data_IF_491962011115
#
_entry.id   IF_491962011115
#
_cell.length_a   1.000
_cell.length_b   1.000
_cell.length_c   1.000
_cell.angle_alpha   90.00
_cell.angle_beta   90.00
_cell.angle_gamma   90.00
#
_symmetry.space_group_name_H-M   'P 1'
#
loop_
_entity.id
_entity.type
_entity.pdbx_description
1 polymer ?
#
# COMPACT_ATOMS: atom_id res chain seq x y z
N UNK A 1 -11.03 0.62 22.52
CA UNK A 1 -9.83 -0.02 22.56
C UNK A 1 -9.29 0.99 24.36
N UNK A 2 -9.28 0.86 25.51
CA UNK A 2 -8.45 1.39 26.70
C UNK A 2 -7.20 1.47 26.27
N UNK A 3 -6.52 1.18 25.74
CA UNK A 3 -4.96 1.43 25.40
C UNK A 3 -4.57 2.38 24.29
N UNK A 4 -5.52 2.69 23.58
CA UNK A 4 -5.12 3.67 22.32
C UNK A 4 -5.68 5.06 22.82
N UNK A 5 -4.41 5.95 22.58
CA UNK A 5 -4.26 7.14 23.03
C UNK A 5 -5.37 8.15 21.98
N UNK A 6 -4.60 8.17 20.68
CA UNK A 6 -5.46 8.85 19.80
C UNK A 6 -5.70 7.97 18.53
N UNK A 7 -6.33 8.53 17.50
CA UNK A 7 -6.88 8.22 16.11
C UNK A 7 -7.10 9.14 15.14
N UNK A 8 -5.89 9.15 14.86
CA UNK A 8 -5.60 10.44 13.55
C UNK A 8 -6.11 9.71 11.99
N UNK A 9 -7.25 9.78 11.11
CA UNK A 9 -7.86 9.54 10.00
C UNK A 9 -7.61 9.93 8.80
N UNK A 10 -6.97 9.97 7.83
CA UNK A 10 -6.78 10.03 6.75
C UNK A 10 -7.90 9.46 5.59
N UNK A 11 -8.72 10.22 5.24
CA UNK A 11 -9.99 9.29 4.28
C UNK A 11 -9.14 10.04 3.28
N UNK A 12 -9.19 9.23 1.76
CA UNK A 12 -8.93 9.03 0.44
C UNK A 12 -7.71 9.24 0.54
N UNK A 13 -6.62 8.44 1.56
CA UNK A 13 -4.84 8.28 0.79
C UNK A 13 -5.13 6.92 1.35
N UNK A 14 -4.16 6.62 0.06
CA UNK A 14 -3.28 5.01 0.39
C UNK A 14 -2.56 5.04 0.99
N UNK A 15 -2.36 3.29 1.89
CA UNK A 15 -1.02 3.04 2.35
C UNK A 15 -0.06 2.47 1.28
N UNK A 16 -0.57 2.64 0.25
CA UNK A 16 0.40 2.03 -1.18
C UNK A 16 1.35 3.40 -1.49
N UNK A 17 2.19 4.03 -1.60
CA UNK A 17 2.85 5.03 -1.87
C UNK A 17 2.26 6.59 -1.00
N UNK A 18 1.29 6.50 -0.09
CA UNK A 18 0.78 7.62 0.00
C UNK A 18 0.18 8.43 -0.88
N UNK A 19 -1.24 8.11 -1.87
CA UNK A 19 -1.01 8.68 -3.30
C UNK A 19 -2.89 8.80 -3.00
N UNK A 20 -3.09 9.45 -3.27
CA UNK A 20 -4.74 9.43 -3.24
C UNK A 20 -5.78 8.38 -4.00
N UNK A 21 -6.48 7.88 -3.14
CA UNK A 21 -7.42 6.71 -3.58
C UNK A 21 -9.00 6.81 -2.80
N UNK A 22 -9.90 7.02 -4.05
CA UNK A 22 -11.26 7.47 -3.18
C UNK A 22 -11.88 6.42 -2.59
N UNK A 23 -11.14 4.86 -2.91
CA UNK A 23 -11.54 3.79 -2.03
C UNK A 23 -11.10 3.25 -0.95
N UNK A 24 -9.90 4.15 -0.24
CA UNK A 24 -8.95 3.72 0.92
C UNK A 24 -8.96 5.29 2.02
N UNK A 25 -8.52 4.39 3.16
CA UNK A 25 -8.17 5.58 4.12
C UNK A 25 -7.07 4.83 4.88
N UNK A 26 -6.73 5.54 5.60
CA UNK A 26 -5.26 5.65 6.84
C UNK A 26 -5.79 5.81 7.79
N UNK A 27 -5.75 4.74 8.88
CA UNK A 27 -5.88 5.82 10.35
C UNK A 27 -4.43 5.19 11.25
N UNK A 28 -3.87 6.27 11.69
CA UNK A 28 -2.69 5.98 12.77
C UNK A 28 -3.35 5.84 14.07
N UNK A 29 -3.11 4.83 14.68
CA UNK A 29 -3.49 4.67 15.73
C UNK A 29 -2.39 5.06 16.74
N UNK A 30 -2.36 5.81 17.87
CA UNK A 30 -0.56 6.01 18.86
C UNK A 30 -1.52 5.41 20.03
N UNK A 31 -0.47 4.47 20.37
CA UNK A 31 -1.17 3.62 21.94
C UNK A 31 -0.72 4.47 23.10
N UNK A 32 -1.27 4.35 24.25
CA UNK A 32 -0.81 5.15 25.43
C UNK A 32 0.79 4.60 25.91
N UNK A 33 1.77 5.56 26.65
CA UNK A 33 2.50 5.59 27.18
C UNK A 33 3.26 3.76 27.71
N UNK A 34 4.44 3.20 27.24
CA UNK A 34 4.73 1.68 27.74
C UNK A 34 4.56 1.40 29.19
N UNK A 35 4.68 2.47 29.93
CA UNK A 35 4.41 2.25 31.72
C UNK A 35 3.39 2.12 31.63
N UNK A 36 2.29 2.61 31.04
CA UNK A 36 0.61 2.47 31.00
C UNK A 36 -0.16 1.24 30.53
N UNK A 37 0.95 -0.08 29.67
CA UNK A 37 0.55 -0.74 28.96
C UNK A 37 1.57 -1.91 29.50
N UNK A 38 1.53 -2.29 30.98
CA UNK A 38 2.53 -3.20 31.04
C UNK A 38 1.81 -4.66 30.99
N UNK A 39 1.03 -5.02 30.57
CA UNK A 39 0.27 -6.03 30.25
C UNK A 39 0.46 -6.82 29.39
N UNK A 40 1.07 -7.98 29.22
CA UNK A 40 0.84 -8.91 27.72
C UNK A 40 -0.11 -8.46 26.87
N UNK A 41 -1.62 -8.67 27.24
CA UNK A 41 -2.87 -8.32 26.68
C UNK A 41 -2.73 -6.88 26.04
N UNK A 42 -1.95 -5.89 26.44
CA UNK A 42 -1.92 -4.55 26.08
C UNK A 42 -0.67 -3.95 25.39
N UNK A 43 0.27 -5.40 24.66
CA UNK A 43 0.72 -5.27 24.16
C UNK A 43 0.56 -4.54 22.65
N UNK A 44 1.35 -3.79 21.73
CA UNK A 44 0.97 -3.37 20.00
C UNK A 44 0.53 -4.33 19.16
N UNK A 45 0.85 -5.34 19.58
CA UNK A 45 0.11 -6.61 18.84
C UNK A 45 -0.90 -7.27 19.19
N UNK A 46 -1.10 -7.16 20.64
CA UNK A 46 -1.99 -7.64 21.15
C UNK A 46 -3.46 -6.52 20.79
N UNK A 47 -3.37 -5.49 20.96
CA UNK A 47 -4.38 -4.53 20.53
C UNK A 47 -4.42 -4.63 19.23
N UNK A 48 -3.74 -4.61 18.06
CA UNK A 48 -3.98 -4.71 16.67
C UNK A 48 -4.85 -6.16 16.26
N UNK A 49 -4.75 -7.07 17.27
CA UNK A 49 -5.12 -7.89 17.15
C UNK A 49 -6.70 -8.07 17.57
N UNK A 50 -6.64 -7.33 18.62
CA UNK A 50 -7.95 -7.14 19.36
C UNK A 50 -8.94 -6.23 18.49
N UNK A 51 -8.33 -5.09 17.74
CA UNK A 51 -8.89 -4.43 16.68
C UNK A 51 -9.13 -5.40 15.64
N UNK A 52 -8.32 -5.70 15.16
CA UNK A 52 -8.68 -6.37 13.89
C UNK A 52 -10.47 -7.72 13.83
N UNK A 53 -10.06 -8.69 15.03
CA UNK A 53 -11.39 -9.03 15.18
C UNK A 53 -12.61 -7.96 15.55
N UNK A 54 -12.18 -6.92 16.04
CA UNK A 54 -13.53 -6.04 16.18
C UNK A 54 -14.28 -5.60 15.01
N UNK A 55 -13.10 -5.54 14.18
CA UNK A 55 -13.61 -4.80 12.88
C UNK A 55 -13.83 -6.02 11.67
N UNK A 56 -13.72 -6.94 12.21
CA UNK A 56 -14.23 -8.31 10.57
C UNK A 56 -15.53 -8.05 10.83
N UNK A 57 -16.23 -7.56 11.68
CA UNK A 57 -17.74 -7.40 11.33
C UNK A 57 -18.05 -6.80 10.78
N UNK A 58 -17.16 -5.52 9.92
CA UNK A 58 -17.86 -4.46 9.07
C UNK A 58 -17.55 -5.14 7.96
N UNK A 59 -18.76 -4.79 7.69
CA UNK A 59 -19.12 -5.64 5.62
C UNK A 59 -19.09 -4.40 4.81
N UNK A 60 -18.77 -3.46 4.85
CA UNK A 60 -18.79 -1.85 4.21
C UNK A 60 -17.44 -1.63 3.79
N UNK A 61 -16.50 -2.19 4.72
CA UNK A 61 -14.95 -2.14 4.21
C UNK A 61 -14.09 -3.14 4.80
N UNK A 62 -12.96 -3.45 3.69
CA UNK A 62 -11.47 -4.39 4.05
C UNK A 62 -10.61 -3.36 5.78
N UNK A 63 -10.64 -3.96 6.88
CA UNK A 63 -10.32 -3.13 7.41
C UNK A 63 -9.14 -4.19 8.20
N UNK A 64 -7.56 -3.84 7.69
CA UNK A 64 -6.57 -4.32 8.56
C UNK A 64 -5.68 -3.29 9.45
N UNK A 65 -5.46 -4.11 10.40
CA UNK A 65 -4.50 -3.32 11.60
C UNK A 65 -3.13 -3.91 11.63
N UNK A 66 -1.91 -3.53 11.38
CA UNK A 66 -1.03 -4.13 11.42
C UNK A 66 0.39 -3.01 12.35
N UNK A 67 1.12 -3.50 12.55
CA UNK A 67 2.05 -2.86 13.61
C UNK A 67 3.00 -1.89 12.46
N UNK A 68 3.68 -0.83 13.18
CA UNK A 68 4.61 -0.30 12.27
C UNK A 68 5.91 -1.33 11.70
N UNK A 69 6.73 -0.95 10.54
CA UNK A 69 7.80 -1.62 10.56
C UNK A 69 8.62 -1.56 11.89
N UNK A 70 9.72 -2.48 12.08
CA UNK A 70 10.87 -2.64 13.42
C UNK A 70 11.42 -1.40 13.39
N UNK A 71 12.03 -1.37 11.76
CA UNK A 71 12.80 -0.02 11.79
C UNK A 71 12.54 1.22 10.82
N UNK A 72 12.08 2.18 10.99
CA UNK A 72 12.08 3.13 10.11
C UNK A 72 12.68 3.38 9.19
N UNK A 73 11.71 3.32 7.78
CA UNK A 73 12.30 3.88 6.42
C UNK A 73 12.48 2.12 6.10
N UNK A 74 12.89 1.18 6.36
CA UNK A 74 12.69 -0.29 5.64
C UNK A 74 10.92 -0.62 5.75
N UNK A 75 10.09 0.12 5.26
CA UNK A 75 8.77 -0.37 4.88
C UNK A 75 7.56 0.56 5.51
N UNK A 76 6.32 -0.03 5.03
CA UNK A 76 5.47 0.91 5.36
C UNK A 76 4.51 0.09 6.20
N UNK A 77 4.91 -1.57 6.71
CA UNK A 77 4.27 -2.27 7.15
C UNK A 77 5.27 -2.77 7.89
N UNK A 78 4.91 -3.69 9.33
CA UNK A 78 5.66 -4.88 10.07
C UNK A 78 5.41 -6.22 9.61
N UNK A 79 6.10 -6.94 9.19
CA UNK A 79 5.81 -8.07 8.75
C UNK A 79 6.77 -8.11 7.21
N UNK A 80 6.29 -9.00 6.24
CA UNK A 80 6.92 -9.18 5.10
C UNK A 80 6.18 -8.45 3.59
N UNK A 81 6.80 -7.99 2.84
CA UNK A 81 6.12 -7.72 1.71
C UNK A 81 7.05 -8.03 0.65
N UNK A 82 6.30 -8.55 -0.59
CA UNK A 82 6.82 -9.16 -2.02
C UNK A 82 6.00 -8.62 -3.21
N UNK A 83 6.39 -8.34 -3.99
CA UNK A 83 6.18 -8.11 -5.63
C UNK A 83 5.90 -9.21 -6.38
N UNK A 84 4.41 -9.05 -6.39
CA UNK A 84 4.46 -10.05 -7.92
C UNK A 84 4.50 -9.76 -8.80
N UNK A 85 5.29 -10.31 -9.99
CA UNK A 85 5.65 -9.09 -11.00
C UNK A 85 5.32 -9.90 -12.76
N UNK A 86 4.80 -8.80 -13.36
CA UNK A 86 4.87 -9.46 -14.62
C UNK A 86 5.55 -9.31 -15.57
N UNK A 87 6.49 -10.07 -15.94
CA UNK A 87 7.73 -10.04 -16.76
C UNK A 87 7.38 -10.22 -18.00
N UNK A 88 6.36 -10.84 -18.51
CA UNK A 88 6.13 -11.06 -19.60
C UNK A 88 5.56 -10.44 -20.62
N UNK A 89 4.96 -9.26 -20.16
CA UNK A 89 4.03 -8.47 -20.12
C UNK A 89 2.58 -9.05 -20.93
N UNK A 90 1.99 -10.31 -20.08
CA UNK A 90 0.88 -11.08 -20.26
C UNK A 90 -0.13 -9.55 -19.93
N UNK A 91 -0.48 -8.92 -19.37
CA UNK A 91 -1.50 -7.75 -18.83
C UNK A 91 -1.78 -8.42 -17.57
N UNK A 92 -3.27 -7.02 -17.02
CA UNK A 92 -4.21 -7.10 -16.00
C UNK A 92 -5.00 -8.68 -15.78
N UNK A 93 -5.51 -8.97 -16.92
CA UNK A 93 -5.91 -10.02 -16.57
C UNK A 93 -5.37 -11.24 -16.11
N UNK A 94 -4.04 -11.54 -16.90
CA UNK A 94 -3.30 -12.57 -16.59
C UNK A 94 -2.34 -12.29 -15.11
N UNK A 95 -2.44 -11.35 -14.65
CA UNK A 95 -1.74 -11.05 -12.97
C UNK A 95 -2.96 -10.56 -12.07
N UNK A 96 -4.34 -10.60 -12.68
CA UNK A 96 -5.51 -10.54 -11.69
C UNK A 96 -5.46 -12.33 -11.18
N UNK A 97 -5.46 -12.82 -12.25
CA UNK A 97 -5.76 -14.43 -12.06
C UNK A 97 -4.11 -15.14 -11.38
N UNK A 98 -3.40 -14.70 -11.57
CA UNK A 98 -2.19 -15.67 -10.77
C UNK A 98 -2.00 -14.67 -9.26
N UNK A 99 -2.54 -13.10 -8.96
CA UNK A 99 -2.17 -12.55 -7.79
C UNK A 99 -3.69 -13.60 -6.89
N UNK A 100 -4.90 -13.57 -7.61
CA UNK A 100 -6.17 -14.32 -7.20
C UNK A 100 -5.85 -15.65 -6.41
N UNK A 101 -4.48 -16.54 -7.32
CA UNK A 101 -4.28 -17.65 -7.40
C UNK A 101 -3.61 -18.06 -6.49
N UNK A 102 -2.46 -16.96 -6.40
CA UNK A 102 -1.64 -16.70 -5.27
C UNK A 102 -2.32 -16.47 -3.30
N UNK A 103 -2.84 -15.90 -3.32
CA UNK A 103 -3.54 -15.31 -2.31
C UNK A 103 -4.88 -16.19 -1.85
N UNK A 104 -5.67 -16.52 -2.86
CA UNK A 104 -5.88 -18.08 -2.12
C UNK A 104 -5.14 -19.40 -1.93
N UNK A 105 -4.27 -19.47 -1.75
CA UNK A 105 -3.39 -20.52 -1.60
C UNK A 105 -2.55 -19.99 -0.18
N UNK A 106 -1.85 -18.40 -0.54
CA UNK A 106 -1.94 -17.99 1.25
C UNK A 106 -2.52 -18.10 2.52
N UNK A 107 -4.00 -17.92 2.08
CA UNK A 107 -4.98 -17.57 3.09
C UNK A 107 -4.95 -19.02 3.77
N UNK A 108 -4.71 -20.16 3.04
CA UNK A 108 -4.92 -21.44 3.20
C UNK A 108 -3.89 -22.18 4.00
N UNK A 109 -2.67 -21.56 4.45
CA UNK A 109 -1.37 -21.96 4.64
C UNK A 109 -0.70 -21.20 6.32
N UNK A 110 -1.07 -22.16 7.47
CA UNK A 110 -1.19 -22.04 8.40
C UNK A 110 0.49 -21.07 9.07
N UNK A 111 1.53 -21.21 8.45
CA UNK A 111 2.76 -20.21 8.28
C UNK A 111 2.40 -18.96 8.18
N UNK A 112 1.68 -18.56 7.80
CA UNK A 112 1.17 -17.07 7.26
C UNK A 112 -0.41 -16.08 8.15
N UNK A 113 -0.10 -15.05 8.34
CA UNK A 113 -0.76 -14.64 9.00
C UNK A 113 -1.14 -13.22 8.30
N UNK A 114 -2.53 -12.45 8.64
CA UNK A 114 -2.32 -10.94 8.33
C UNK A 114 -2.14 -10.91 6.95
N UNK A 115 -2.16 -11.62 5.88
CA UNK A 115 -2.02 -11.41 4.59
C UNK A 115 -3.15 -10.29 4.09
N UNK A 116 -2.70 -9.40 2.93
CA UNK A 116 -3.52 -8.67 1.98
C UNK A 116 -3.12 -7.96 1.01
N UNK A 117 -3.43 -7.64 -0.25
CA UNK A 117 -2.60 -6.73 -1.25
C UNK A 117 -3.39 -5.79 -1.81
N UNK A 118 -3.05 -4.59 -2.10
CA UNK A 118 -3.86 -3.92 -2.38
C UNK A 118 -4.12 -3.51 -4.03
N UNK A 119 -3.83 -4.88 -4.82
CA UNK A 119 -4.37 -4.65 -6.31
C UNK A 119 -5.74 -5.03 -6.59
N UNK A 120 -6.10 -3.88 -7.11
CA UNK A 120 -7.51 -3.81 -7.83
C UNK A 120 -7.57 -3.66 -8.98
N UNK A 121 -8.33 -3.99 -9.52
CA UNK A 121 -8.37 -4.15 -11.20
C UNK A 121 -9.84 -4.19 -11.79
N UNK A 122 -10.83 -4.13 -10.75
CA UNK A 122 -11.95 -4.03 -10.59
C UNK A 122 -12.40 -2.88 -10.18
N UNK A 123 -12.11 -1.73 -10.15
CA UNK A 123 -12.56 -1.05 -9.42
C UNK A 123 -13.25 -0.20 -10.46
N UNK A 124 -14.86 0.46 -9.89
CA UNK A 124 -15.64 1.56 -10.92
C UNK A 124 -15.34 2.59 -11.32
N UNK A 125 -15.47 2.70 -12.58
CA UNK A 125 -15.16 3.81 -13.00
C UNK A 125 -15.88 4.42 -13.96
N UNK A 126 -15.74 5.92 -14.65
CA UNK A 126 -16.72 6.08 -15.46
C UNK A 126 -15.77 6.80 -16.66
N UNK A 127 -16.25 6.35 -17.97
CA UNK A 127 -15.46 6.39 -19.08
C UNK A 127 -15.90 7.86 -19.88
N UNK A 128 -15.19 8.47 -19.94
CA UNK A 128 -15.97 9.97 -20.88
C UNK A 128 -15.58 9.46 -22.43
N UNK A 129 -16.49 8.50 -22.81
CA UNK A 129 -16.15 8.61 -24.71
C UNK A 129 -16.99 10.15 -25.61
N UNK A 130 -15.32 10.78 -25.74
CA UNK A 130 -15.49 11.72 -25.93
C UNK A 130 -15.42 11.80 -28.08
N UNK A 131 -17.02 12.42 -28.07
CA UNK A 131 -16.90 12.64 -29.97
C UNK A 131 -16.36 13.79 -30.20
N UNK A 132 -14.77 13.42 -30.49
CA UNK A 132 -14.12 14.59 -31.29
C UNK A 132 -14.33 15.26 -32.66
N UNK A 133 -15.47 14.88 -33.30
CA UNK A 133 -15.82 14.83 -34.42
C UNK A 133 -16.75 16.11 -33.68
N UNK A 134 -17.27 15.87 -33.54
CA UNK A 134 -18.54 16.95 -32.97
C UNK A 134 -17.99 17.90 -32.40
N UNK A 135 -17.23 17.65 -30.88
CA UNK A 135 -16.28 18.55 -30.50
C UNK A 135 -15.58 19.63 -31.75
N UNK A 136 -15.10 19.05 -32.71
CA UNK A 136 -14.34 20.09 -33.81
C UNK A 136 -15.58 20.96 -34.62
N UNK A 137 -16.38 20.03 -34.95
CA UNK A 137 -17.60 21.06 -35.78
C UNK A 137 -18.42 21.98 -34.77
N UNK A 138 -18.27 21.98 -33.46
CA UNK A 138 -19.33 22.93 -32.57
C UNK A 138 -18.18 23.75 -31.81
N UNK A 139 -17.05 23.84 -32.88
CA UNK A 139 -15.60 24.89 -32.76
C UNK A 139 -14.87 24.70 -31.03
N UNK A 140 -15.47 23.52 -30.33
CA UNK A 140 -14.47 23.44 -28.93
C UNK A 140 -13.62 22.36 -29.31
N UNK A 141 -12.42 23.32 -28.80
CA UNK A 141 -11.02 22.42 -28.31
C UNK A 141 -11.21 21.72 -27.70
N UNK A 142 -10.68 20.04 -27.97
CA UNK A 142 -10.77 18.95 -27.43
C UNK A 142 -9.87 19.07 -25.80
N UNK A 143 -8.85 20.11 -26.09
CA UNK A 143 -8.23 20.39 -24.91
C UNK A 143 -9.29 20.88 -23.61
N UNK A 144 -9.65 22.01 -23.86
CA UNK A 144 -10.74 22.71 -23.01
C UNK A 144 -11.96 21.81 -22.57
N UNK A 145 -12.13 20.72 -23.25
CA UNK A 145 -12.89 19.13 -22.54
C UNK A 145 -12.38 18.67 -21.44
N UNK A 146 -11.30 18.47 -21.37
CA UNK A 146 -10.42 17.61 -20.49
C UNK A 146 -9.99 19.11 -19.38
N UNK A 147 -9.65 19.98 -19.89
CA UNK A 147 -9.37 21.12 -19.02
C UNK A 147 -10.90 21.53 -17.95
N UNK A 148 -11.93 21.24 -18.17
CA UNK A 148 -13.26 21.60 -17.62
C UNK A 148 -13.51 20.30 -16.76
N UNK A 149 -13.34 19.04 -17.17
CA UNK A 149 -13.50 17.66 -16.73
C UNK A 149 -12.39 17.90 -15.47
N UNK A 150 -10.86 18.21 -15.47
CA UNK A 150 -9.99 17.97 -14.90
C UNK A 150 -10.38 19.36 -13.44
N UNK A 151 -10.88 20.93 -13.68
CA UNK A 151 -11.31 22.15 -13.22
C UNK A 151 -12.55 21.60 -11.93
N UNK A 152 -13.27 20.92 -12.31
CA UNK A 152 -14.92 20.79 -12.07
C UNK A 152 -14.39 19.62 -10.96
N UNK A 153 -13.94 18.49 -11.60
CA UNK A 153 -13.89 16.91 -10.76
C UNK A 153 -12.59 17.11 -10.20
N UNK A 154 -11.51 17.37 -10.74
CA UNK A 154 -10.41 16.85 -10.32
C UNK A 154 -9.19 18.51 -9.23
N UNK A 155 -10.01 19.74 -9.45
CA UNK A 155 -9.57 20.70 -8.70
C UNK A 155 -8.42 21.11 -9.59
N UNK A 156 -8.88 22.47 -9.72
CA UNK A 156 -7.24 23.82 -9.82
C UNK A 156 -6.54 23.81 -9.31
N UNK A 157 -5.24 23.88 -9.24
CA UNK A 157 -4.40 25.03 -7.57
C UNK A 157 -4.12 26.00 -8.66
N UNK A 158 -4.99 27.11 -7.97
CA UNK A 158 -4.78 28.60 -8.91
C UNK A 158 -3.77 29.36 -7.82
N UNK A 159 -3.38 29.49 -6.68
CA UNK A 159 -2.57 29.80 -6.13
C UNK A 159 -2.47 29.32 -4.84
N UNK A 160 -1.07 29.80 -3.92
CA UNK A 160 -0.93 30.22 -2.15
C UNK A 160 -1.96 31.53 -2.06
N UNK A 161 -2.10 31.83 -0.42
CA UNK A 161 -1.66 32.63 0.61
C UNK A 161 -0.89 32.74 1.60
N UNK A 162 -0.93 33.63 2.38
CA UNK A 162 -0.23 33.59 3.48
C UNK A 162 -1.11 34.04 4.61
N UNK A 163 -1.11 33.16 5.76
CA UNK A 163 -1.94 33.65 6.77
C UNK A 163 -1.63 32.98 8.21
N UNK A 164 -1.80 33.67 9.08
CA UNK A 164 -1.84 33.20 10.35
C UNK A 164 -0.38 32.51 10.47
N UNK A 165 0.96 32.89 9.88
CA UNK A 165 2.28 32.00 9.85
C UNK A 165 2.30 30.56 9.27
N UNK A 166 0.97 30.41 8.09
CA UNK A 166 0.60 29.53 7.15
C UNK A 166 0.79 29.76 5.85
N UNK A 167 1.59 28.56 4.91
CA UNK A 167 0.56 29.07 3.36
C UNK A 167 -0.49 28.18 3.42
N UNK A 168 -1.63 28.23 2.88
CA UNK A 168 -2.09 28.23 2.46
C UNK A 168 -2.82 27.95 0.95
N UNK A 169 -2.78 26.68 0.31
CA UNK A 169 -3.41 26.75 -1.41
C UNK A 169 -4.55 26.90 -1.42
N UNK A 170 -4.90 27.98 -2.47
CA UNK A 170 -6.08 27.84 -3.19
C UNK A 170 -6.95 26.80 -4.03
N UNK A 171 -7.99 26.42 -3.86
CA UNK A 171 -7.99 25.19 -4.98
C UNK A 171 -9.75 25.76 -5.58
N UNK A 172 -9.67 25.23 -6.85
CA UNK A 172 -11.08 25.94 -7.50
C UNK A 172 -11.66 24.35 -8.09
N UNK A 173 -13.00 23.78 -7.36
CA UNK A 173 -13.62 22.87 -8.16
C UNK A 173 -15.02 23.48 -7.39
N UNK A 174 -15.78 22.10 -8.87
CA UNK A 174 -17.33 22.10 -8.65
C UNK A 174 -17.54 22.07 -7.45
N UNK A 175 -18.83 22.00 -6.61
CA UNK A 175 -19.38 21.98 -5.11
C UNK A 175 -19.99 20.14 -5.42
N UNK A 176 -19.99 19.87 -4.47
CA UNK A 176 -20.57 18.47 -4.35
C UNK A 176 -21.28 18.07 -4.96
N UNK A 177 -22.66 18.97 -4.94
CA UNK A 177 -23.88 18.70 -5.46
C UNK A 177 -23.84 18.88 -6.78
N UNK A 178 -22.82 19.48 -7.72
CA UNK A 178 -22.68 19.55 -8.92
C UNK A 178 -21.65 18.20 -9.45
N UNK A 179 -21.69 17.49 -9.45
CA UNK A 179 -20.10 16.53 -9.36
C UNK A 179 -20.34 14.96 -8.76
N UNK A 180 -21.85 14.87 -8.10
CA UNK A 180 -22.12 13.72 -7.34
C UNK A 180 -22.12 12.54 -8.21
N UNK A 181 -23.37 12.91 -9.74
CA UNK A 181 -23.52 11.84 -10.91
C UNK A 181 -23.19 12.05 -11.74
N UNK A 182 -23.35 11.31 -13.02
CA UNK A 182 -22.68 11.18 -14.41
C UNK A 182 -23.06 12.20 -15.15
N UNK A 183 -25.08 12.66 -14.53
CA UNK A 183 -25.47 13.59 -15.19
C UNK A 183 -25.30 14.97 -14.91
N UNK A 184 -24.66 15.13 -13.45
CA UNK A 184 -24.12 16.66 -13.10
C UNK A 184 -22.67 16.62 -14.50
N UNK A 185 -22.24 15.91 -13.86
CA UNK A 185 -21.05 16.03 -14.76
C UNK A 185 -20.86 16.30 -16.78
N UNK A 186 -22.54 15.46 -17.08
CA UNK A 186 -22.29 15.70 -18.67
C UNK A 186 -23.61 16.92 -18.36
N UNK A 187 -23.89 17.81 -17.73
CA UNK A 187 -24.75 19.04 -17.62
C UNK A 187 -23.60 20.43 -17.58
N UNK A 188 -22.06 20.07 -17.33
CA UNK A 188 -21.23 20.94 -17.24
C UNK A 188 -20.83 21.60 -18.49
N UNK A 189 -20.79 22.50 -18.53
CA UNK A 189 -20.07 23.45 -19.76
C UNK A 189 -18.62 23.92 -20.36
N UNK A 190 -18.58 23.76 -21.57
CA UNK A 190 -17.24 24.43 -22.36
C UNK A 190 -17.64 25.09 -23.02
N UNK A 191 -16.90 26.39 -23.37
CA UNK A 191 -17.01 27.70 -24.36
C UNK A 191 -16.20 27.24 -25.77
N UNK A 192 -17.14 27.34 -26.47
CA UNK A 192 -16.83 27.38 -27.98
C UNK A 192 -16.10 28.16 -28.63
N UNK A 193 -15.35 28.34 -29.56
CA UNK A 193 -15.23 29.30 -30.39
C UNK A 193 -15.44 30.36 -30.47
N UNK A 194 -16.87 30.41 -31.15
CA UNK A 194 -17.16 31.65 -30.83
C UNK A 194 -17.89 32.28 -29.92
N UNK A 195 -17.75 31.65 -28.74
CA UNK A 195 -18.21 32.46 -27.59
C UNK A 195 -19.40 31.30 -26.65
N UNK A 196 -19.94 30.81 -27.71
CA UNK A 196 -21.19 29.74 -26.92
C UNK A 196 -20.59 28.91 -25.94
N UNK A 197 -21.70 28.47 -24.77
CA UNK A 197 -21.22 27.75 -23.82
C UNK A 197 -22.27 26.36 -24.26
N UNK A 198 -21.15 25.34 -24.72
CA UNK A 198 -21.72 23.96 -25.05
C UNK A 198 -21.73 23.06 -23.96
N UNK A 199 -23.19 22.15 -23.62
CA UNK A 199 -22.75 21.36 -22.35
C UNK A 199 -21.98 19.85 -22.83
N UNK A 200 -21.36 19.62 -22.08
CA UNK A 200 -20.82 18.23 -22.10
C UNK A 200 -21.86 17.23 -22.89
N UNK A 201 -22.84 16.99 -22.24
CA UNK A 201 -23.91 16.23 -23.14
C UNK A 201 -23.38 16.08 -24.49
N UNK A 202 -23.63 17.17 -25.30
CA UNK A 202 -23.22 17.28 -26.31
C UNK A 202 -22.14 16.73 -26.98
N UNK A 203 -20.72 16.54 -26.61
CA UNK A 203 -19.80 16.28 -26.82
C UNK A 203 -19.80 15.09 -26.45
N UNK A 204 -19.73 14.40 -25.72
CA UNK A 204 -19.38 13.41 -25.15
C UNK A 204 -20.65 12.30 -24.60
N UNK A 205 -20.58 11.01 -24.43
CA UNK A 205 -21.30 10.15 -23.38
C UNK A 205 -20.39 9.58 -21.97
N UNK A 206 -21.40 9.71 -21.08
CA UNK A 206 -20.36 8.80 -19.86
C UNK A 206 -21.20 7.62 -19.75
N UNK A 207 -19.62 6.55 -19.54
CA UNK A 207 -20.56 5.19 -19.21
C UNK A 207 -19.68 4.50 -18.43
N UNK A 208 -20.69 3.65 -17.46
CA UNK A 208 -19.94 2.68 -16.48
C UNK A 208 -18.88 2.02 -17.44
N UNK A 209 -17.63 2.04 -16.39
CA UNK A 209 -16.76 1.25 -16.69
C UNK A 209 -15.80 0.51 -15.16
N UNK A 210 -14.89 -0.25 -15.41
CA UNK A 210 -14.20 -0.98 -14.53
C UNK A 210 -12.71 -0.96 -14.91
N UNK A 211 -11.95 -0.94 -13.98
CA UNK A 211 -10.24 -0.93 -14.52
C UNK A 211 -9.87 -0.83 -13.03
N UNK A 212 -8.20 -0.94 -13.29
CA UNK A 212 -7.44 -0.87 -12.18
C UNK A 212 -7.30 0.29 -11.33
N UNK A 213 -7.31 0.49 -10.23
CA UNK A 213 -7.25 2.09 -9.53
C UNK A 213 -5.90 2.61 -9.53
N UNK A 214 -4.93 1.58 -9.91
CA UNK A 214 -3.80 2.10 -10.36
C UNK A 214 -3.21 1.37 -10.96
N UNK A 215 -2.16 1.93 -11.77
CA UNK A 215 -0.57 1.01 -12.61
C UNK A 215 0.08 0.31 -11.59
N UNK A 216 0.29 -0.27 -10.64
CA UNK A 216 1.57 0.01 -9.87
C UNK A 216 2.63 -1.27 -10.88
N UNK A 217 3.32 -0.15 -10.86
CA UNK A 217 5.17 -0.78 -11.42
C UNK A 217 6.56 -1.20 -10.50
N UNK A 218 6.70 -2.04 -10.37
CA UNK A 218 8.04 -2.56 -9.83
C UNK A 218 9.36 -2.48 -10.89
N UNK A 219 10.64 -2.24 -10.72
CA UNK A 219 11.25 -2.13 -11.48
C UNK A 219 11.44 -2.19 -12.81
N UNK A 220 10.06 -1.35 -13.10
CA UNK A 220 9.36 -0.93 -14.57
C UNK A 220 8.62 -2.25 -14.89
N UNK A 221 8.06 -3.36 -14.41
CA UNK A 221 7.29 -4.39 -14.61
C UNK A 221 5.61 -3.91 -14.05
N UNK A 222 4.36 -4.01 -14.61
CA UNK A 222 3.69 -4.31 -13.99
C UNK A 222 3.64 -5.53 -12.71
N UNK A 223 3.36 -4.40 -11.30
CA UNK A 223 3.38 -5.49 -9.89
C UNK A 223 2.10 -5.23 -9.15
N UNK A 224 2.15 -6.38 -8.44
CA UNK A 224 1.10 -6.38 -7.43
C UNK A 224 1.28 -6.65 -5.99
N UNK A 225 1.77 -5.59 -5.53
CA UNK A 225 2.13 -6.00 -3.95
C UNK A 225 1.22 -7.04 -3.06
N UNK A 226 1.88 -8.23 -2.02
CA UNK A 226 1.31 -8.73 -1.31
C UNK A 226 2.34 -8.71 0.04
N UNK A 227 1.41 -8.46 1.21
CA UNK A 227 1.66 -7.78 2.59
C UNK A 227 1.20 -8.78 3.38
N UNK A 228 1.91 -9.20 4.43
CA UNK A 228 1.68 -10.35 5.60
C UNK A 228 2.62 -10.20 6.52
N UNK A 229 2.62 -11.43 7.37
CA UNK A 229 3.60 -11.65 8.47
C UNK A 229 3.55 -13.32 8.60
N UNK A 230 4.53 -13.88 9.91
CA UNK A 230 4.05 -15.17 10.31
C UNK A 230 3.49 -15.26 11.12
N UNK A 231 2.51 -16.07 11.47
CA UNK A 231 1.16 -16.47 12.04
C UNK A 231 2.17 -16.75 13.45
N UNK A 232 1.17 -16.88 14.41
CA UNK A 232 2.00 -17.30 15.76
C UNK A 232 2.81 -18.42 15.85
N UNK A 233 3.79 -18.70 16.53
CA UNK A 233 4.69 -19.96 17.10
C UNK A 233 5.28 -19.85 15.26
N UNK A 234 5.37 -19.48 14.25
CA UNK A 234 6.13 -19.57 13.44
C UNK A 234 7.39 -17.91 12.95
N UNK A 235 8.13 -18.74 12.66
CA UNK A 235 9.53 -17.58 12.17
C UNK A 235 9.25 -17.06 10.83
N UNK A 236 10.18 -15.77 10.59
CA UNK A 236 10.08 -15.33 9.14
C UNK A 236 10.60 -15.93 8.17
N UNK A 237 11.20 -17.04 8.64
CA UNK A 237 12.25 -18.04 7.65
C UNK A 237 10.92 -18.91 7.35
N UNK A 238 10.40 -19.64 8.00
CA UNK A 238 9.39 -20.39 7.46
C UNK A 238 8.22 -19.68 6.89
N UNK A 239 7.83 -18.20 7.36
CA UNK A 239 6.69 -17.71 6.36
C UNK A 239 7.86 -17.44 4.85
N UNK A 240 8.77 -17.27 4.78
CA UNK A 240 9.45 -17.07 3.41
C UNK A 240 9.17 -18.59 2.39
N UNK A 241 9.44 -19.33 3.33
CA UNK A 241 9.60 -20.39 2.53
C UNK A 241 8.54 -21.36 2.47
N UNK A 242 7.50 -20.59 3.09
CA UNK A 242 5.74 -20.79 2.49
C UNK A 242 5.41 -20.09 1.56
N UNK A 243 5.36 -19.33 1.39
CA UNK A 243 5.19 -18.07 -0.04
C UNK A 243 6.48 -18.84 -0.99
N UNK A 244 7.47 -18.97 -0.66
CA UNK A 244 8.45 -19.28 -2.48
C UNK A 244 7.60 -20.80 -2.46
N UNK A 245 7.07 -21.58 -1.76
CA UNK A 245 6.56 -22.36 -1.90
C UNK A 245 5.23 -22.06 -2.99
N UNK A 246 4.78 -21.46 -2.68
CA UNK A 246 3.12 -21.12 -2.90
C UNK A 246 3.30 -20.54 -4.21
N UNK A 247 4.43 -19.74 -4.51
CA UNK A 247 5.17 -18.94 -5.55
C UNK A 247 5.63 -19.44 -6.79
N UNK A 248 5.81 -20.83 -6.11
CA UNK A 248 6.44 -22.09 -7.36
C UNK A 248 5.18 -23.00 -7.47
N UNK A 249 4.20 -23.04 -7.04
CA UNK A 249 2.87 -23.71 -7.24
C UNK A 249 1.86 -22.94 -8.34
N UNK A 250 1.77 -21.51 -7.84
CA UNK A 250 0.64 -20.79 -8.43
C UNK A 250 1.27 -19.69 -9.40
N UNK A 251 2.09 -19.49 -9.62
CA UNK A 251 2.65 -18.34 -10.76
C UNK A 251 3.01 -19.15 -11.59
N UNK A 252 2.10 -18.26 -13.02
CA UNK A 252 2.49 -19.13 -14.29
C UNK A 252 3.83 -18.37 -14.70
N UNK A 253 3.94 -18.76 -15.71
CA UNK A 253 5.50 -18.98 -16.23
C UNK A 253 5.31 -17.06 -17.01
N UNK A 254 6.42 -16.53 -16.79
CA UNK A 254 6.24 -14.77 -17.03
C UNK A 254 6.00 -13.97 -16.03
N UNK A 255 5.36 -14.49 -14.44
CA UNK A 255 4.97 -14.17 -13.79
C UNK A 255 6.12 -14.27 -12.57
N UNK A 256 6.82 -13.67 -11.94
CA UNK A 256 7.27 -13.91 -10.95
C UNK A 256 7.27 -12.88 -9.72
N UNK A 257 8.11 -13.31 -9.07
CA UNK A 257 8.40 -12.34 -7.55
C UNK A 257 9.60 -11.38 -6.83
N UNK A 258 9.30 -10.91 -6.29
CA UNK A 258 10.33 -10.24 -5.65
C UNK A 258 10.02 -9.84 -4.51
N UNK A 259 11.22 -10.23 -2.85
CA UNK A 259 11.29 -9.48 -2.00
C UNK A 259 11.42 -8.81 -1.75
N UNK A 260 11.17 -7.57 -1.02
CA UNK A 260 11.24 -6.13 -0.83
C UNK A 260 11.22 -5.67 0.65
N UNK A 261 11.89 -4.77 0.99
CA UNK A 261 11.55 -3.73 1.94
C UNK A 261 12.79 -4.02 3.44
N UNK A 262 12.21 -5.31 4.31
CA UNK A 262 13.14 -5.53 5.54
C UNK A 262 13.17 -7.29 5.14
N UNK A 263 12.03 -7.73 4.58
CA UNK A 263 12.54 -9.11 4.06
C UNK A 263 13.81 -9.26 3.12
N UNK A 264 13.89 -8.39 1.90
CA UNK A 264 14.96 -8.12 1.33
C UNK A 264 16.18 -7.78 1.57
N UNK A 265 16.42 -7.26 2.88
CA UNK A 265 17.24 -6.84 3.58
C UNK A 265 18.00 -8.17 4.72
N UNK A 266 16.82 -8.68 5.09
CA UNK A 266 17.05 -10.50 5.88
C UNK A 266 17.46 -11.17 5.28
N UNK A 267 16.95 -11.34 3.94
CA UNK A 267 17.75 -12.57 2.75
C UNK A 267 19.08 -11.80 2.44
N UNK A 268 19.12 -10.68 2.39
CA UNK A 268 20.94 -9.99 2.01
C UNK A 268 21.60 -10.47 3.17
N UNK A 269 21.21 -10.12 4.17
CA UNK A 269 22.32 -10.44 5.25
C UNK A 269 22.41 -11.75 5.27
N UNK A 270 21.54 -12.74 5.17
CA UNK A 270 22.00 -14.08 4.87
C UNK A 270 22.44 -14.88 6.43
N UNK A 271 22.98 -15.97 6.36
CA UNK A 271 23.24 -16.59 7.46
C UNK A 271 24.62 -16.17 8.33
N UNK A 272 25.08 -14.67 7.88
CA UNK A 272 25.96 -14.10 8.78
C UNK A 272 27.00 -13.95 10.10
N UNK A 273 25.18 -14.20 10.30
CA UNK A 273 25.32 -14.15 11.93
C UNK A 273 25.60 -15.62 12.80
N UNK A 274 25.60 -16.85 11.89
CA UNK A 274 26.50 -18.22 12.06
C UNK A 274 27.44 -18.25 12.24
N UNK A 275 28.54 -17.29 11.56
CA UNK A 275 29.61 -17.06 11.42
C UNK A 275 30.17 -16.00 12.15
N UNK A 276 29.61 -14.91 12.46
CA UNK A 276 29.93 -13.47 13.25
C UNK A 276 29.95 -14.32 14.65
N UNK A 277 28.32 -14.66 15.25
CA UNK A 277 28.64 -15.03 16.75
C UNK A 277 29.72 -15.92 16.90
N UNK A 278 30.18 -17.11 16.48
CA UNK A 278 31.79 -18.40 16.84
C UNK A 278 32.81 -17.10 16.86
N UNK A 279 32.68 -16.68 15.97
CA UNK A 279 34.11 -15.66 15.59
C UNK A 279 33.74 -14.38 16.45
N UNK A 280 33.25 -13.54 17.16
CA UNK A 280 32.98 -13.11 18.31
C UNK A 280 33.37 -13.69 19.62
N UNK A 281 32.66 -14.60 19.44
CA UNK A 281 32.85 -15.26 20.54
C UNK A 281 34.36 -15.48 21.05
N UNK A 282 34.79 -16.44 20.18
CA UNK A 282 36.43 -16.71 20.01
C UNK A 282 37.37 -15.38 20.41
N UNK A 283 36.68 -14.11 19.61
CA UNK A 283 37.67 -13.58 19.70
C UNK A 283 38.04 -12.52 21.44
N UNK A 284 36.50 -12.70 21.96
CA UNK A 284 36.32 -12.63 23.31
C UNK A 284 37.17 -13.43 23.90
N UNK A 285 37.11 -14.36 24.01
CA UNK A 285 38.01 -15.56 24.14
C UNK A 285 39.45 -15.01 24.09
N UNK A 286 39.80 -15.35 23.22
CA UNK A 286 41.37 -14.56 23.28
C UNK A 286 41.81 -13.41 23.76
N UNK A 287 40.92 -12.51 23.58
CA UNK A 287 41.25 -11.31 24.41
C UNK A 287 41.42 -11.30 25.90
N UNK A 288 40.67 -12.25 26.91
CA UNK A 288 40.28 -12.36 28.09
C UNK A 288 41.56 -13.66 28.27
N UNK A 289 41.97 -14.13 27.44
CA UNK A 289 42.90 -15.46 27.57
C UNK A 289 44.16 -14.55 27.60
N UNK A 290 44.84 -13.87 26.62
CA UNK A 290 45.66 -12.60 26.81
C UNK A 290 45.98 -11.84 27.94
N UNK A 291 44.24 -11.36 28.27
CA UNK A 291 44.65 -10.34 29.77
C UNK A 291 44.57 -11.13 30.99
N UNK A 292 44.27 -12.28 31.38
CA UNK A 292 44.76 -13.32 32.25
C UNK A 292 45.33 -14.16 31.99
N UNK A 293 46.47 -14.21 31.09
CA UNK A 293 47.12 -15.38 30.95
C UNK A 293 47.35 -16.72 31.04
N UNK A 294 45.40 -17.24 31.18
CA UNK A 294 45.17 -18.20 31.84
C UNK A 294 44.08 -18.61 30.67
N UNK A 295 43.76 -19.95 30.01
CA UNK A 295 43.02 -20.14 28.94
C UNK A 295 41.72 -20.61 29.76
N UNK A 296 42.05 -21.31 31.21
CA UNK A 296 41.01 -21.59 31.87
C UNK A 296 40.18 -20.63 32.36
N UNK A 297 40.96 -19.25 32.71
CA UNK A 297 39.93 -18.57 33.63
C UNK A 297 39.13 -17.95 32.31
N UNK A 298 39.75 -17.66 31.09
CA UNK A 298 39.36 -17.18 29.90
C UNK A 298 37.47 -17.92 29.74
N UNK A 299 37.65 -19.29 29.67
CA UNK A 299 36.72 -20.04 29.39
C UNK A 299 35.66 -19.70 30.58
N UNK A 300 36.18 -20.28 31.99
CA UNK A 300 35.05 -19.81 33.35
C UNK A 300 34.40 -18.70 33.34
N UNK A 301 34.88 -17.16 32.48
CA UNK A 301 34.26 -16.34 32.59
C UNK A 301 32.92 -15.87 31.12
N UNK A 302 33.55 -16.60 30.32
CA UNK A 302 32.63 -16.93 29.02
C UNK A 302 31.15 -17.81 29.43
N UNK A 303 31.45 -18.93 30.31
CA UNK A 303 30.44 -20.17 31.03
C UNK A 303 30.06 -19.33 32.50
#
# INVERSE_FOLDING_TARGET
>A
NPNVEDAIAFPGLSINGFTNSSNSGIVFVTLKPFAERTRADQSGGAVAMQLNQAFGSIQEAFIAMFPPPPVAGLGTTGGFKLQIEDRASLGYDAMDAAVKAFMGKAYQTPELAGLFTSWQVNVPQLYANIDRTKARQLGVPVTDIFDTLQIYLGSLYANDFNQFGRTYSVRVQADAAYRARAEDVAALKVRSSTGEMVPLSALMKIEPSFGPERAMRYNGYLAADVNGGPAPGFSSGQAQAAIERIAAETLPQGITFEWTELTYQEILAGNSAVLVFPLAILLVFLVLAAQYESLTLAIAIIF
#
